data_IF_972042616921
#
_entry.id   IF_972042616921
#
_cell.length_a   1.000
_cell.length_b   1.000
_cell.length_c   1.000
_cell.angle_alpha   90.00
_cell.angle_beta   90.00
_cell.angle_gamma   90.00
#
_symmetry.space_group_name_H-M   'P 1'
#
loop_
_entity.id
_entity.type
_entity.pdbx_description
1 polymer ?
#
# COMPACT_ATOMS: atom_id res chain seq x y z
N UNK A 1 -32.68 6.33 13.62
CA UNK A 1 -31.47 6.18 13.90
C UNK A 1 -30.59 4.58 13.93
N UNK A 2 -30.32 3.83 13.34
CA UNK A 2 -29.53 2.97 12.76
C UNK A 2 -28.19 2.45 14.25
N UNK A 3 -28.06 1.14 14.13
CA UNK A 3 -26.55 1.67 15.26
C UNK A 3 -25.92 0.25 14.67
N UNK A 4 -24.68 0.23 14.55
CA UNK A 4 -23.25 -1.07 14.16
C UNK A 4 -23.11 -1.51 14.86
N UNK A 5 -22.93 -3.00 15.25
CA UNK A 5 -22.62 -3.82 16.61
C UNK A 5 -21.02 -4.38 15.89
N UNK A 6 -19.72 -3.91 16.68
CA UNK A 6 -18.85 -4.30 15.66
C UNK A 6 -18.85 -5.86 16.43
N UNK A 7 -18.96 -6.28 17.89
CA UNK A 7 -18.83 -7.93 18.08
C UNK A 7 -19.67 -8.96 17.18
N UNK A 8 -20.87 -8.19 16.51
CA UNK A 8 -21.67 -9.20 15.46
C UNK A 8 -21.36 -9.18 14.32
N UNK A 9 -20.76 -7.63 13.57
CA UNK A 9 -20.61 -7.62 12.67
C UNK A 9 -21.88 -7.47 12.00
N UNK A 10 -22.70 -6.62 12.42
CA UNK A 10 -24.11 -6.47 12.29
C UNK A 10 -24.70 -5.13 11.94
N UNK A 11 -25.80 -4.42 11.43
CA UNK A 11 -26.42 -3.21 11.05
C UNK A 11 -27.57 -3.69 11.68
N UNK A 12 -28.19 -2.67 12.21
CA UNK A 12 -29.46 -2.65 12.63
C UNK A 12 -29.94 -1.41 12.17
N UNK A 13 -31.09 -1.35 11.57
CA UNK A 13 -32.21 0.20 10.80
C UNK A 13 -33.47 -0.05 11.73
N UNK A 14 -33.85 0.66 12.40
CA UNK A 14 -35.16 0.83 13.06
C UNK A 14 -35.86 1.02 12.37
N UNK A 15 -37.54 0.09 12.56
CA UNK A 15 -38.49 0.43 11.48
C UNK A 15 -38.81 1.64 11.60
N UNK A 16 -39.75 1.78 10.02
CA UNK A 16 -40.04 3.53 9.82
C UNK A 16 -39.03 4.21 9.36
N UNK A 17 -38.04 4.22 8.46
CA UNK A 17 -36.88 4.73 8.13
C UNK A 17 -37.09 4.41 6.63
N UNK A 18 -37.23 5.60 6.02
CA UNK A 18 -37.02 5.56 4.26
C UNK A 18 -36.54 5.02 4.03
N UNK A 19 -36.69 4.62 2.32
CA UNK A 19 -35.11 3.66 1.90
C UNK A 19 -33.99 4.02 1.92
N UNK A 20 -34.00 5.34 1.44
CA UNK A 20 -32.80 6.28 1.51
C UNK A 20 -32.32 6.61 2.74
N UNK A 21 -33.26 7.03 4.09
CA UNK A 21 -32.14 6.88 5.18
C UNK A 21 -31.72 5.29 5.70
N UNK A 22 -32.31 3.94 5.50
CA UNK A 22 -31.99 2.58 5.65
C UNK A 22 -30.81 2.53 4.75
N UNK A 23 -30.40 2.66 3.67
CA UNK A 23 -29.45 2.91 2.58
C UNK A 23 -28.59 3.79 3.34
N UNK A 24 -28.36 5.30 3.75
CA UNK A 24 -27.66 6.05 4.55
C UNK A 24 -26.82 5.74 5.38
N UNK A 25 -27.73 4.81 6.67
CA UNK A 25 -27.38 4.50 7.71
C UNK A 25 -26.08 3.43 7.62
N UNK A 26 -27.34 2.17 6.63
CA UNK A 26 -26.46 0.93 6.33
C UNK A 26 -25.05 0.93 5.92
N UNK A 27 -24.39 2.20 5.01
CA UNK A 27 -23.56 2.62 4.51
C UNK A 27 -22.90 3.22 5.57
N UNK A 28 -23.18 4.02 6.36
CA UNK A 28 -22.22 4.86 7.61
C UNK A 28 -21.90 3.83 8.35
N UNK A 29 -22.55 2.98 9.01
CA UNK A 29 -22.07 1.99 9.45
C UNK A 29 -21.08 0.77 8.82
N UNK A 30 -21.11 0.32 7.26
CA UNK A 30 -20.37 -0.20 7.07
C UNK A 30 -19.00 0.57 6.81
N UNK A 31 -18.79 1.92 7.00
CA UNK A 31 -17.91 2.71 6.80
C UNK A 31 -17.25 2.48 8.10
N UNK A 32 -17.84 2.83 9.37
CA UNK A 32 -17.46 2.42 10.89
C UNK A 32 -16.71 1.30 10.71
N UNK A 33 -17.29 -0.09 10.40
CA UNK A 33 -17.35 -1.62 10.46
C UNK A 33 -15.70 -1.11 10.05
N UNK A 34 -15.75 -1.31 9.11
CA UNK A 34 -14.16 -1.31 7.85
C UNK A 34 -12.87 0.08 8.72
N UNK A 35 -13.52 0.96 8.85
CA UNK A 35 -12.62 1.38 10.26
C UNK A 35 -11.97 0.77 11.49
N UNK A 36 -13.15 0.38 12.01
CA UNK A 36 -12.43 -0.24 13.71
C UNK A 36 -12.13 -1.78 13.08
N UNK A 37 -12.07 -2.37 12.13
CA UNK A 37 -11.03 -3.88 11.79
C UNK A 37 -10.17 -3.79 11.27
N UNK A 38 -9.44 -2.78 12.44
CA UNK A 38 -7.77 -3.03 12.14
C UNK A 38 -7.02 -4.35 12.65
N UNK A 39 -7.46 -5.50 11.96
CA UNK A 39 -6.37 -6.52 11.96
C UNK A 39 -4.57 -5.67 11.61
N UNK A 40 -4.58 -6.23 13.33
CA UNK A 40 -3.07 -5.74 13.12
C UNK A 40 -1.73 -6.81 12.34
N UNK A 41 -1.97 -6.35 11.47
CA UNK A 41 -0.53 -7.14 10.32
C UNK A 41 0.41 -7.40 11.44
N UNK A 42 0.61 -8.78 12.45
CA UNK A 42 1.60 -9.02 12.98
C UNK A 42 2.64 -9.87 11.60
N UNK A 43 3.82 -8.77 11.55
CA UNK A 43 4.63 -9.25 10.36
C UNK A 43 6.18 -8.99 11.56
N UNK A 44 6.59 -10.24 12.11
CA UNK A 44 7.70 -10.41 13.28
C UNK A 44 8.97 -10.09 12.75
N UNK A 45 9.00 -9.48 11.89
CA UNK A 45 10.19 -8.72 11.23
C UNK A 45 10.46 -7.18 11.82
N UNK A 46 11.53 -7.01 12.71
CA UNK A 46 11.83 -5.71 13.52
C UNK A 46 13.21 -4.90 12.59
N UNK A 47 13.45 -5.69 11.51
CA UNK A 47 14.56 -5.03 10.50
C UNK A 47 13.77 -3.78 9.75
N UNK A 48 14.77 -2.80 10.36
CA UNK A 48 14.58 -1.62 9.59
C UNK A 48 15.26 -1.15 8.28
N UNK A 49 13.72 -0.87 7.59
CA UNK A 49 14.42 -0.58 5.74
C UNK A 49 14.25 1.11 5.90
N UNK A 50 15.32 1.22 4.59
CA UNK A 50 15.00 2.79 4.60
C UNK A 50 13.38 3.25 3.45
N UNK A 51 13.18 3.77 3.69
CA UNK A 51 11.93 4.52 3.06
C UNK A 51 12.59 5.08 1.40
N UNK A 52 11.38 4.66 0.51
CA UNK A 52 12.09 5.08 -0.62
C UNK A 52 10.95 5.37 -1.74
N UNK A 53 10.95 6.51 -2.95
CA UNK A 53 10.41 6.15 -3.79
C UNK A 53 10.81 6.02 -5.49
N UNK A 54 10.16 4.74 -5.73
CA UNK A 54 10.55 3.65 -6.84
C UNK A 54 9.77 4.04 -8.09
N UNK A 55 9.80 4.41 -9.25
CA UNK A 55 9.06 4.86 -9.89
C UNK A 55 7.94 5.71 -9.55
N UNK A 56 7.60 6.86 -8.94
CA UNK A 56 6.92 7.24 -8.29
C UNK A 56 6.28 6.38 -7.26
N UNK A 57 6.71 5.00 -7.16
CA UNK A 57 5.66 4.14 -6.13
C UNK A 57 6.47 4.37 -4.69
N UNK A 58 5.69 4.50 -3.66
CA UNK A 58 6.18 3.75 -2.34
C UNK A 58 7.02 2.80 -2.17
N UNK A 59 8.11 2.37 -1.47
CA UNK A 59 8.63 1.20 -1.14
C UNK A 59 10.12 1.13 -0.07
N UNK A 60 10.36 0.19 0.35
CA UNK A 60 11.13 -0.12 1.51
C UNK A 60 12.75 -0.27 0.51
N UNK A 61 13.95 -0.03 1.05
CA UNK A 61 15.28 -0.23 0.44
C UNK A 61 16.06 -1.32 1.64
N UNK A 62 17.31 -1.95 1.13
CA UNK A 62 17.79 -2.52 1.75
C UNK A 62 19.10 -3.03 1.22
N UNK A 63 20.34 -2.29 2.27
CA UNK A 63 22.02 -2.97 1.23
C UNK A 63 21.73 -4.18 0.76
N UNK A 64 21.23 -4.96 2.08
CA UNK A 64 21.39 -6.83 1.65
C UNK A 64 20.30 -7.17 1.22
N UNK A 65 20.46 -8.46 0.53
CA UNK A 65 19.57 -9.12 -0.18
C UNK A 65 18.07 -9.76 0.97
N UNK A 66 17.10 -9.57 0.48
CA UNK A 66 15.96 -9.50 1.63
C UNK A 66 14.85 -10.84 0.71
N UNK A 67 15.25 -12.45 1.79
CA UNK A 67 14.86 -13.41 1.34
C UNK A 67 13.05 -13.00 1.26
N UNK A 68 13.02 -14.06 0.29
CA UNK A 68 12.02 -14.34 -0.70
C UNK A 68 10.68 -15.46 -0.26
N UNK A 69 11.43 -15.90 0.20
CA UNK A 69 10.26 -17.47 0.53
C UNK A 69 9.05 -16.91 1.89
N UNK A 70 9.41 -16.04 2.72
CA UNK A 70 8.09 -15.49 3.78
C UNK A 70 7.89 -14.34 3.73
N UNK A 71 8.16 -13.32 2.58
CA UNK A 71 7.30 -12.35 1.86
C UNK A 71 5.58 -12.03 2.53
N UNK A 72 4.56 -11.43 3.14
CA UNK A 72 3.33 -10.94 3.20
C UNK A 72 2.86 -11.44 1.63
N UNK A 73 1.93 -11.51 1.56
CA UNK A 73 0.93 -11.50 0.31
C UNK A 73 0.99 -9.80 -0.03
N UNK A 74 1.07 -9.95 -1.45
CA UNK A 74 1.04 -8.57 -2.15
C UNK A 74 2.36 -7.45 -1.67
N UNK A 75 3.16 -8.06 -1.27
CA UNK A 75 4.39 -7.54 -1.34
C UNK A 75 5.83 -8.14 -2.11
N UNK A 76 6.12 -7.38 -2.77
CA UNK A 76 6.56 -7.83 -4.36
C UNK A 76 8.40 -7.44 -3.84
N UNK A 77 9.05 -8.09 -4.18
CA UNK A 77 10.97 -8.19 -3.70
C UNK A 77 11.97 -7.91 -4.99
N UNK A 78 12.25 -6.79 -5.18
CA UNK A 78 13.14 -6.66 -6.81
C UNK A 78 14.41 -6.25 -6.39
N UNK A 79 15.70 -6.79 -7.10
CA UNK A 79 16.76 -6.34 -7.01
C UNK A 79 17.18 -4.98 -7.05
N UNK A 80 18.11 -4.08 -6.90
CA UNK A 80 18.98 -3.05 -7.64
C UNK A 80 20.14 -3.69 -8.16
N UNK A 81 20.53 -3.48 -9.35
CA UNK A 81 21.39 -3.37 -10.14
C UNK A 81 22.73 -2.20 -10.18
N UNK A 82 23.95 -1.98 -9.62
CA UNK A 82 25.11 -1.39 -9.77
C UNK A 82 25.41 -1.34 -10.93
N UNK A 83 26.07 -0.54 -11.26
CA UNK A 83 27.44 -0.46 -12.45
C UNK A 83 27.95 -1.19 -12.77
N UNK A 84 28.98 -1.31 -13.74
CA UNK A 84 30.14 -2.40 -13.56
C UNK A 84 31.37 -1.69 -13.35
N UNK A 85 31.21 0.15 -12.97
CA UNK A 85 32.19 0.59 -12.70
C UNK A 85 32.30 0.88 -10.89
N UNK A 86 30.84 1.22 -10.55
CA UNK A 86 30.26 1.33 -8.94
C UNK A 86 29.20 0.30 -8.65
N UNK A 87 29.30 -0.85 -8.46
CA UNK A 87 28.33 -1.62 -7.57
C UNK A 87 27.27 -1.17 -6.59
N UNK A 88 27.63 -0.02 -6.29
CA UNK A 88 27.03 0.78 -5.38
C UNK A 88 25.72 2.02 -5.92
N UNK A 89 26.48 1.91 -7.01
CA UNK A 89 25.94 3.42 -8.25
C UNK A 89 24.27 2.48 -8.70
N UNK A 90 23.29 2.06 -8.36
CA UNK A 90 21.89 1.77 -9.02
C UNK A 90 21.43 2.05 -10.17
N UNK A 91 21.81 1.31 -11.36
CA UNK A 91 21.71 1.50 -12.53
C UNK A 91 20.29 1.11 -12.95
N UNK A 92 19.94 -0.23 -12.52
CA UNK A 92 18.66 -1.22 -12.86
C UNK A 92 17.84 -1.44 -11.87
N UNK A 93 16.69 -1.90 -12.10
CA UNK A 93 15.82 -2.81 -11.03
C UNK A 93 15.59 -3.96 -11.82
N UNK A 94 15.81 -5.00 -11.07
CA UNK A 94 15.56 -6.36 -12.06
C UNK A 94 14.72 -7.42 -11.02
N UNK A 95 14.37 -8.31 -11.10
CA UNK A 95 13.74 -9.28 -10.10
C UNK A 95 14.66 -10.22 -9.81
N UNK A 96 15.39 -10.61 -10.25
CA UNK A 96 17.04 -10.76 -9.08
C UNK A 96 18.35 -11.04 -10.12
N UNK A 97 18.89 -9.79 -9.21
CA UNK A 97 20.36 -9.39 -9.27
C UNK A 97 21.58 -10.29 -9.03
N UNK A 98 22.16 -11.18 -9.72
CA UNK A 98 23.63 -12.12 -8.98
C UNK A 98 24.37 -11.32 -9.08
N UNK A 99 25.00 -10.91 -9.97
CA UNK A 99 26.27 -9.75 -10.43
C UNK A 99 25.71 -8.05 -10.53
N UNK A 100 27.09 -7.37 -9.45
CA UNK A 100 26.53 -5.99 -8.85
C UNK A 100 25.50 -5.92 -8.36
N UNK A 101 25.04 -6.64 -7.39
CA UNK A 101 23.76 -6.35 -6.62
C UNK A 101 23.87 -5.18 -5.51
N UNK A 102 23.66 -3.48 -5.83
CA UNK A 102 23.10 -2.67 -5.14
C UNK A 102 22.45 -2.57 -3.88
N UNK A 103 21.55 -3.35 -4.21
CA UNK A 103 20.45 -3.54 -2.56
C UNK A 103 19.37 -4.01 -3.21
N UNK A 104 18.47 -4.27 -2.16
CA UNK A 104 17.19 -4.96 -2.34
C UNK A 104 15.78 -4.27 -1.89
N UNK A 105 14.61 -4.31 -2.90
CA UNK A 105 14.09 -3.30 -2.87
C UNK A 105 12.61 -3.87 -2.67
N UNK A 106 11.15 -3.52 -1.34
CA UNK A 106 10.10 -4.34 -0.89
C UNK A 106 8.79 -3.30 -1.37
N UNK A 107 8.29 -3.85 -2.61
CA UNK A 107 6.78 -2.73 -2.85
C UNK A 107 5.82 -3.12 -2.46
N UNK A 108 5.00 -2.79 -2.31
CA UNK A 108 3.52 -2.86 -2.47
C UNK A 108 2.35 -2.75 -3.68
N UNK A 109 3.10 -2.34 -4.68
CA UNK A 109 2.35 -3.16 -6.15
C UNK A 109 3.34 -3.36 -6.80
N UNK A 110 3.12 -3.80 -7.79
CA UNK A 110 4.27 -4.97 -8.70
C UNK A 110 4.42 -3.67 -9.83
N UNK A 111 6.23 -4.16 -9.97
CA UNK A 111 6.73 -3.18 -11.05
C UNK A 111 6.67 -3.64 -12.51
N UNK A 112 6.08 -3.15 -13.11
CA UNK A 112 5.74 -3.60 -14.85
C UNK A 112 7.11 -3.54 -15.15
N UNK A 113 8.15 -4.94 -15.26
CA UNK A 113 9.33 -5.10 -16.40
C UNK A 113 9.12 -5.09 -17.37
N UNK A 114 10.36 -4.66 -18.10
CA UNK A 114 10.07 -4.88 -19.71
C UNK A 114 10.36 -6.03 -19.87
N UNK A 115 10.11 -6.08 -21.47
CA UNK A 115 10.78 -7.57 -21.98
C UNK A 115 11.69 -8.51 -21.64
N UNK A 116 12.84 -7.54 -21.42
CA UNK A 116 14.48 -8.19 -20.82
C UNK A 116 14.26 -8.04 -19.48
N UNK A 117 13.28 -7.72 -18.52
CA UNK A 117 13.02 -8.41 -17.29
C UNK A 117 13.62 -6.97 -16.41
N UNK A 118 13.83 -6.14 -17.05
CA UNK A 118 14.69 -5.21 -16.17
C UNK A 118 14.13 -3.46 -16.40
N UNK A 119 14.39 -2.94 -15.55
CA UNK A 119 13.42 -1.45 -15.74
C UNK A 119 15.09 -0.46 -15.12
N UNK A 120 15.32 0.72 -16.41
CA UNK A 120 16.31 1.44 -16.00
C UNK A 120 15.98 2.55 -15.27
N UNK A 121 17.09 3.15 -14.55
CA UNK A 121 17.22 4.17 -13.69
C UNK A 121 17.75 5.12 -14.07
N UNK A 122 17.46 6.15 -14.45
CA UNK A 122 18.17 7.96 -14.93
C UNK A 122 18.73 8.61 -13.90
N UNK A 123 19.22 9.60 -14.12
CA UNK A 123 19.40 10.85 -13.08
C UNK A 123 18.13 10.98 -12.91
N UNK A 124 17.35 11.41 -13.67
CA UNK A 124 16.16 12.13 -13.14
C UNK A 124 15.01 11.72 -12.44
N UNK A 125 14.62 10.35 -12.78
CA UNK A 125 13.78 9.92 -12.49
C UNK A 125 14.38 8.13 -12.57
N UNK A 126 13.75 7.60 -11.08
CA UNK A 126 13.46 6.45 -11.21
C UNK A 126 13.78 5.96 -8.92
N UNK A 127 14.89 6.12 -8.16
CA UNK A 127 15.09 6.13 -7.31
C UNK A 127 15.11 7.04 -6.35
N UNK A 128 14.46 7.10 -5.88
CA UNK A 128 14.66 8.49 -4.28
C UNK A 128 14.43 7.76 -3.10
N UNK A 129 15.41 8.26 -1.83
CA UNK A 129 15.62 8.18 -0.52
C UNK A 129 14.54 8.95 0.23
N UNK A 130 13.45 8.88 0.69
CA UNK A 130 13.30 9.66 1.22
C UNK A 130 13.23 10.30 2.79
N UNK A 131 14.55 9.38 3.13
CA UNK A 131 15.23 9.47 4.31
C UNK A 131 14.53 9.41 5.73
N UNK A 132 13.51 8.70 5.19
CA UNK A 132 12.24 7.68 6.37
C UNK A 132 13.14 6.57 6.99
N UNK A 133 12.57 5.99 7.76
CA UNK A 133 13.13 4.33 8.03
C UNK A 133 12.10 3.91 8.93
N UNK A 134 11.03 2.50 8.32
CA UNK A 134 10.35 2.12 8.86
C UNK A 134 10.58 0.39 9.14
N UNK A 135 9.52 -0.34 9.26
CA UNK A 135 9.58 -1.79 9.49
C UNK A 135 8.58 -1.91 8.08
N UNK A 136 8.95 -3.02 8.00
CA UNK A 136 7.66 -3.66 6.72
C UNK A 136 6.27 -3.74 7.42
N UNK A 137 5.80 -3.86 8.48
CA UNK A 137 4.89 -4.16 9.15
C UNK A 137 4.46 -2.30 9.64
N UNK A 138 4.96 -1.37 10.00
CA UNK A 138 4.92 -0.07 9.86
C UNK A 138 4.43 0.36 8.51
N UNK A 139 4.86 0.06 7.62
CA UNK A 139 4.96 0.54 6.30
C UNK A 139 3.93 0.21 5.71
N UNK A 140 3.19 -1.04 5.56
CA UNK A 140 1.95 -1.79 5.57
C UNK A 140 0.77 -1.04 5.79
N UNK A 141 1.43 -0.99 7.25
CA UNK A 141 0.17 -0.13 8.05
C UNK A 141 -0.35 1.43 7.45
N UNK A 142 0.99 1.95 7.36
CA UNK A 142 0.46 3.55 6.44
C UNK A 142 0.01 3.10 5.61
N UNK A 143 0.34 2.17 4.79
CA UNK A 143 -0.07 2.09 3.27
C UNK A 143 -1.92 1.53 3.07
N UNK A 144 -1.88 0.71 3.94
CA UNK A 144 -3.43 0.07 4.45
C UNK A 144 -4.43 1.34 4.94
N UNK A 145 -3.97 2.36 5.83
CA UNK A 145 -4.30 3.64 6.22
C UNK A 145 -4.59 4.68 5.13
N UNK A 146 -3.60 4.93 4.25
CA UNK A 146 -4.29 5.94 3.40
C UNK A 146 -4.63 5.29 2.07
N UNK A 147 -4.81 4.46 1.72
CA UNK A 147 -5.71 3.67 0.68
C UNK A 147 -7.27 3.42 1.31
N UNK A 148 -7.47 3.28 2.65
CA UNK A 148 -8.66 3.09 3.02
C UNK A 148 -9.33 4.66 3.40
N UNK A 149 -8.58 5.72 3.19
CA UNK A 149 -9.06 7.22 3.79
C UNK A 149 -9.53 7.39 2.30
N UNK A 150 -8.58 7.55 1.28
CA UNK A 150 -8.97 7.54 -0.31
C UNK A 150 -10.33 6.76 -0.70
N UNK A 151 -10.69 5.55 -0.27
CA UNK A 151 -11.83 4.80 -0.26
C UNK A 151 -12.91 5.53 0.30
N UNK A 152 -12.66 5.90 1.42
CA UNK A 152 -14.01 7.05 2.45
C UNK A 152 -14.25 7.63 1.67
N UNK A 153 -13.32 8.69 1.24
CA UNK A 153 -13.33 10.13 0.37
C UNK A 153 -13.82 9.68 -1.03
N UNK A 154 -13.61 8.81 -1.70
CA UNK A 154 -14.09 8.66 -3.06
C UNK A 154 -15.45 8.18 -2.84
N UNK A 155 -16.05 7.06 -1.63
CA UNK A 155 -17.62 6.80 -1.51
C UNK A 155 -18.11 8.10 -1.11
N UNK A 156 -17.58 9.08 0.20
CA UNK A 156 -18.14 10.35 0.48
C UNK A 156 -18.57 11.30 -1.07
N UNK A 157 -17.95 11.28 -1.78
CA UNK A 157 -17.52 12.23 -2.69
C UNK A 157 -18.55 11.63 -4.02
N UNK A 158 -18.56 10.25 -4.10
CA UNK A 158 -19.77 9.51 -4.84
C UNK A 158 -21.52 10.12 -4.72
N UNK A 159 -21.26 10.02 -3.02
CA UNK A 159 -22.42 10.21 -2.53
C UNK A 159 -23.27 12.00 -2.85
N UNK A 160 -22.26 12.82 -2.82
CA UNK A 160 -22.41 14.32 -3.14
C UNK A 160 -22.69 14.21 -4.43
N UNK A 161 -22.19 13.58 -5.39
CA UNK A 161 -22.90 13.49 -6.97
C UNK A 161 -24.20 13.20 -7.21
N UNK A 162 -24.73 12.30 -6.33
CA UNK A 162 -26.05 11.37 -6.47
C UNK A 162 -26.81 12.53 -5.91
N UNK A 163 -26.91 13.44 -4.73
CA UNK A 163 -27.45 14.45 -4.38
C UNK A 163 -28.10 15.29 -5.41
N UNK A 164 -26.87 15.90 -6.05
CA UNK A 164 -27.26 17.01 -7.29
C UNK A 164 -28.29 16.14 -8.30
N UNK A 165 -28.17 14.92 -8.94
CA UNK A 165 -29.31 14.49 -9.35
C UNK A 165 -30.68 15.00 -9.20
N UNK A 166 -30.96 15.69 -8.18
CA UNK A 166 -32.47 15.62 -7.60
C UNK A 166 -32.62 17.08 -7.26
N UNK A 167 -32.20 18.16 -8.29
CA UNK A 167 -32.74 19.29 -8.59
C UNK A 167 -33.50 19.60 -10.14
#
# INVERSE_FOLDING_TARGET
>A
DGYFSADHQKIAIRQGMSEVQTVSATVHEIAHSKLHNQKKIQIANDEQYQEIELFDKLGLFSNGRIARDNLPEGVYCYDLRGSDYDPGDPVCVEERVVVNHAGSVLMTEPLELTEDGRLMLTEEKGLNFTGGFSTLSQFLQKQRKDRHTEEVEALYSAFQNVNHFKE
#
